data_IF_556062055781
#
_entry.id   IF_556062055781
#
_cell.length_a   1.000
_cell.length_b   1.000
_cell.length_c   1.000
_cell.angle_alpha   90.00
_cell.angle_beta   90.00
_cell.angle_gamma   90.00
#
_symmetry.space_group_name_H-M   'P 1'
#
loop_
_entity.id
_entity.type
_entity.pdbx_description
1 polymer ?
#
# COMPACT_ATOMS: atom_id res chain seq x y z
N UNK A 1 2.04 4.52 14.18
CA UNK A 1 2.11 3.26 13.68
C UNK A 1 0.82 2.49 14.73
N UNK A 2 0.19 1.67 13.90
CA UNK A 2 -1.26 0.82 14.35
C UNK A 2 -0.74 0.02 15.59
N UNK A 3 -1.30 -0.47 16.43
CA UNK A 3 -1.36 -0.93 17.49
C UNK A 3 -1.36 -2.34 16.73
N UNK A 4 -0.68 -3.24 17.91
CA UNK A 4 -1.50 -5.18 17.30
C UNK A 4 -2.97 -4.89 17.67
N UNK A 5 -3.72 -4.60 18.29
CA UNK A 5 -5.28 -4.53 18.49
C UNK A 5 -6.05 -4.24 16.93
N UNK A 6 -5.32 -3.08 16.95
CA UNK A 6 -5.89 -2.36 15.49
C UNK A 6 -5.48 -3.34 14.31
N UNK A 7 -4.79 -3.79 13.91
CA UNK A 7 -4.14 -5.07 13.01
C UNK A 7 -5.12 -5.99 13.14
N UNK A 8 -5.79 -6.52 14.20
CA UNK A 8 -6.67 -7.94 13.82
C UNK A 8 -8.03 -7.54 13.90
N UNK A 9 -8.35 -6.09 13.73
CA UNK A 9 -9.62 -5.82 13.89
C UNK A 9 -9.79 -5.23 12.58
N UNK A 10 -8.73 -4.70 11.81
CA UNK A 10 -8.45 -4.07 10.33
C UNK A 10 -9.58 -4.37 9.55
N UNK A 11 -9.57 -5.53 9.23
CA UNK A 11 -10.24 -6.49 8.06
C UNK A 11 -11.68 -6.62 8.55
N UNK A 12 -11.93 -6.50 9.70
CA UNK A 12 -13.33 -6.72 10.40
C UNK A 12 -14.18 -5.45 10.08
N UNK A 13 -13.72 -4.25 10.11
CA UNK A 13 -14.21 -3.00 10.20
C UNK A 13 -14.52 -2.59 8.51
N UNK A 14 -13.95 -3.69 7.86
CA UNK A 14 -14.18 -3.58 6.45
C UNK A 14 -13.36 -2.66 5.50
N UNK A 15 -11.75 -2.12 5.91
CA UNK A 15 -11.04 -1.81 5.34
C UNK A 15 -10.46 -1.92 4.37
N UNK A 16 -10.36 -3.76 4.12
CA UNK A 16 -9.89 -4.24 3.20
C UNK A 16 -10.86 -4.15 1.57
N UNK A 17 -11.97 -4.13 1.99
CA UNK A 17 -13.20 -3.07 0.43
C UNK A 17 -11.76 -2.71 -0.21
N UNK A 18 -11.12 -1.01 -0.49
CA UNK A 18 -10.46 -0.63 -1.04
C UNK A 18 -9.78 -0.81 -1.22
N UNK A 19 -8.63 -1.71 -0.85
CA UNK A 19 -7.90 -2.62 -1.82
C UNK A 19 -7.82 -3.87 -2.47
N UNK A 20 -9.59 -3.90 -2.11
CA UNK A 20 -10.17 -5.27 -3.54
C UNK A 20 -10.32 -4.39 -4.35
N UNK A 21 -11.72 -3.14 -4.22
CA UNK A 21 -11.72 -2.38 -5.21
C UNK A 21 -10.38 -2.07 -5.89
N UNK A 22 -9.64 -1.69 -5.71
CA UNK A 22 -8.73 -1.04 -6.56
C UNK A 22 -7.52 -2.15 -7.22
N UNK A 23 -7.40 -3.43 -7.24
CA UNK A 23 -6.92 -4.58 -7.15
C UNK A 23 -7.70 -4.42 -8.66
N UNK A 24 -9.27 -4.91 -9.13
CA UNK A 24 -10.06 -5.06 -9.69
C UNK A 24 -9.85 -3.71 -11.02
N UNK A 25 -9.74 -2.53 -10.49
CA UNK A 25 -9.47 -1.48 -11.09
C UNK A 25 -8.23 -0.59 -11.78
N UNK A 26 -7.58 -1.37 -11.30
CA UNK A 26 -5.74 -2.10 -11.18
C UNK A 26 -5.59 -3.11 -12.19
N UNK A 27 -6.63 -4.43 -12.51
CA UNK A 27 -6.38 -4.80 -13.80
C UNK A 27 -7.02 -4.65 -14.86
N UNK A 28 -8.28 -3.73 -14.89
CA UNK A 28 -9.03 -3.49 -15.89
C UNK A 28 -7.90 -2.26 -16.79
N UNK A 29 -7.50 -1.15 -15.87
CA UNK A 29 -6.40 -0.30 -16.34
C UNK A 29 -5.27 -0.71 -16.92
N UNK A 30 -4.60 -2.02 -16.36
CA UNK A 30 -3.99 -3.00 -17.23
C UNK A 30 -4.24 -3.44 -18.93
N UNK A 31 -5.23 -4.26 -18.36
CA UNK A 31 -5.74 -4.69 -19.64
C UNK A 31 -6.25 -3.76 -20.85
N UNK A 32 -6.88 -2.60 -20.17
CA UNK A 32 -7.34 -1.54 -21.60
C UNK A 32 -6.13 -1.13 -22.08
N UNK A 33 -4.83 -0.38 -21.51
CA UNK A 33 -3.79 -0.43 -21.52
C UNK A 33 -2.90 -1.33 -22.48
N UNK A 34 -3.19 -2.56 -22.59
CA UNK A 34 -2.14 -3.58 -22.52
C UNK A 34 -0.72 -3.67 -21.91
N UNK A 35 -0.82 -2.84 -20.90
CA UNK A 35 0.27 -3.13 -19.93
C UNK A 35 0.49 -4.56 -19.28
N UNK A 36 1.74 -5.14 -19.28
CA UNK A 36 2.00 -6.01 -18.45
C UNK A 36 2.74 -5.77 -17.82
N UNK A 37 2.38 -6.81 -16.54
CA UNK A 37 3.24 -6.69 -15.14
C UNK A 37 3.68 -8.10 -14.55
N UNK A 38 4.15 -8.65 -14.17
CA UNK A 38 4.81 -9.81 -13.68
C UNK A 38 5.10 -9.61 -12.48
N UNK A 39 5.71 -8.51 -12.02
CA UNK A 39 6.18 -8.61 -10.76
C UNK A 39 5.69 -7.24 -10.15
N UNK A 40 5.08 -7.62 -8.86
CA UNK A 40 5.00 -5.97 -7.74
C UNK A 40 5.19 -6.30 -6.76
N UNK A 41 5.78 -5.05 -6.46
CA UNK A 41 5.66 -4.68 -4.52
C UNK A 41 4.71 -3.67 -4.38
N UNK A 42 4.47 -3.95 -3.31
CA UNK A 42 3.36 -2.78 -2.36
C UNK A 42 4.14 -2.38 -1.50
N UNK A 43 3.89 -1.21 -1.33
CA UNK A 43 4.68 -0.56 -0.35
C UNK A 43 3.46 0.23 1.04
N UNK A 44 3.54 0.32 2.04
CA UNK A 44 2.13 -0.22 3.08
C UNK A 44 1.45 -0.70 3.02
N UNK A 45 1.82 -2.29 2.64
CA UNK A 45 0.50 -3.45 2.34
C UNK A 45 -0.27 -3.65 3.33
N UNK A 46 -0.39 -2.93 4.46
CA UNK A 46 -1.03 -3.30 5.36
C UNK A 46 -1.40 -5.19 5.95
N UNK A 47 -2.71 -5.69 5.51
CA UNK A 47 -2.61 -6.85 5.61
C UNK A 47 -2.60 -7.63 4.54
N UNK A 48 -2.19 -7.26 3.66
CA UNK A 48 -1.73 -7.92 2.42
C UNK A 48 -2.91 -8.25 1.42
N UNK A 49 -3.78 -7.39 1.12
CA UNK A 49 -4.63 -8.01 0.68
C UNK A 49 -4.97 -7.09 -0.74
N UNK A 50 -4.51 -5.87 -1.25
CA UNK A 50 -3.59 -6.26 -2.72
C UNK A 50 -2.82 -7.20 -3.31
N UNK A 51 -1.78 -7.22 -2.12
CA UNK A 51 -0.66 -8.16 -2.76
C UNK A 51 -1.42 -9.84 -3.48
N UNK A 52 -2.45 -9.93 -2.17
CA UNK A 52 -3.23 -11.19 -2.28
C UNK A 52 -4.04 -11.24 -3.39
N UNK A 53 -4.73 -10.31 -4.34
CA UNK A 53 -5.62 -10.52 -5.28
C UNK A 53 -4.44 -10.01 -6.70
N UNK A 54 -3.61 -9.33 -6.45
CA UNK A 54 -2.78 -8.91 -7.53
C UNK A 54 -2.01 -10.67 -7.74
N UNK A 55 -2.08 -11.07 -6.65
CA UNK A 55 -1.26 -12.90 -7.47
C UNK A 55 -2.03 -13.70 -7.44
N UNK A 56 -3.65 -13.77 -7.17
CA UNK A 56 -4.43 -14.45 -7.94
C UNK A 56 -4.60 -14.04 -9.49
N UNK A 57 -4.20 -12.76 -10.10
CA UNK A 57 -4.12 -12.41 -11.17
C UNK A 57 -3.04 -12.67 -12.08
N UNK A 58 -2.42 -13.78 -11.53
CA UNK A 58 -1.00 -14.21 -11.86
C UNK A 58 0.57 -13.29 -11.75
N UNK A 59 0.36 -12.41 -10.85
CA UNK A 59 2.03 -11.33 -10.39
C UNK A 59 2.94 -12.31 -9.36
N UNK A 60 3.82 -11.87 -9.79
CA UNK A 60 4.86 -12.40 -8.00
C UNK A 60 4.40 -11.10 -7.76
N UNK A 61 3.58 -10.91 -6.75
CA UNK A 61 3.63 -10.18 -5.53
C UNK A 61 4.32 -10.00 -4.02
N UNK A 62 4.82 -8.91 -3.79
CA UNK A 62 4.90 -8.63 -1.88
C UNK A 62 5.02 -7.37 -1.76
N UNK A 63 4.88 -7.78 -0.38
CA UNK A 63 4.76 -6.39 0.46
C UNK A 63 5.12 -5.98 1.56
N UNK A 64 5.50 -4.88 1.98
CA UNK A 64 6.00 -4.24 2.70
C UNK A 64 5.05 -3.11 3.51
N UNK A 65 5.24 -3.30 4.85
CA UNK A 65 4.59 -2.49 5.98
C UNK A 65 5.50 -2.44 7.05
N UNK A 66 5.25 -0.64 7.54
CA UNK A 66 5.71 -0.48 8.36
C UNK A 66 5.73 -1.33 9.97
N UNK A 67 4.04 -1.73 10.15
CA UNK A 67 3.40 -2.50 11.09
C UNK A 67 3.59 -3.79 11.30
N UNK A 68 4.65 -4.16 12.50
CA UNK A 68 4.71 -5.71 12.52
C UNK A 68 3.48 -6.35 12.66
N UNK A 69 2.42 -5.78 13.38
CA UNK A 69 1.38 -6.12 13.42
C UNK A 69 0.79 -6.84 12.03
N UNK A 70 0.74 -5.54 11.21
CA UNK A 70 0.46 -5.76 9.70
C UNK A 70 0.89 -6.86 9.04
N UNK A 71 2.46 -7.04 8.93
CA UNK A 71 2.61 -7.83 8.60
C UNK A 71 2.40 -9.28 9.05
N UNK A 72 2.30 -9.15 10.66
CA UNK A 72 1.84 -10.49 11.15
C UNK A 72 0.33 -11.52 10.21
N UNK A 73 -0.14 -10.13 10.64
CA UNK A 73 -1.59 -10.68 9.78
C UNK A 73 -1.57 -11.02 8.36
N UNK A 74 -0.65 -10.30 7.72
CA UNK A 74 -0.33 -10.37 6.14
C UNK A 74 -0.06 -11.79 5.91
N UNK A 75 1.34 -12.19 7.01
CA UNK A 75 1.50 -13.72 6.58
C UNK A 75 0.77 -14.82 7.23
N UNK A 76 -0.33 -14.55 7.59
CA UNK A 76 -0.68 -15.58 8.24
C UNK A 76 -1.80 -15.58 7.57
N UNK A 77 -2.71 -14.73 6.57
CA UNK A 77 -3.80 -15.04 5.83
C UNK A 77 -2.85 -15.26 4.48
N UNK A 78 -1.87 -14.76 4.08
CA UNK A 78 -1.28 -15.36 3.21
C UNK A 78 -0.10 -15.92 3.06
N UNK A 79 0.17 -16.98 3.62
CA UNK A 79 1.57 -17.66 3.90
C UNK A 79 2.36 -17.96 2.57
N UNK A 80 1.87 -18.36 1.31
CA UNK A 80 2.50 -18.39 0.23
C UNK A 80 3.06 -16.93 -0.46
N UNK A 81 2.71 -15.80 0.09
CA UNK A 81 3.41 -14.77 -0.45
C UNK A 81 4.21 -14.13 0.45
N UNK A 82 5.14 -12.97 -0.12
CA UNK A 82 6.89 -12.78 0.49
C UNK A 82 6.31 -11.01 1.43
N UNK A 83 6.33 -10.94 2.66
CA UNK A 83 5.96 -9.53 3.14
C UNK A 83 7.22 -9.52 4.53
N UNK A 84 7.29 -8.27 4.45
CA UNK A 84 8.57 -7.96 5.28
C UNK A 84 8.25 -6.83 5.84
N UNK A 85 8.28 -6.45 7.48
CA UNK A 85 8.53 -5.41 7.88
C UNK A 85 9.30 -4.63 7.50
N UNK A 86 8.63 -2.93 7.15
CA UNK A 86 9.99 -2.28 6.70
C UNK A 86 9.42 -0.46 6.86
N UNK A 87 10.75 0.44 6.46
CA UNK A 87 9.96 1.53 6.57
C UNK A 87 10.23 2.03 5.30
N UNK A 88 9.26 2.80 4.35
CA UNK A 88 9.43 3.08 3.41
C UNK A 88 10.50 4.34 2.70
N UNK A 89 11.17 4.59 3.74
CA UNK A 89 12.13 6.03 4.03
C UNK A 89 13.43 4.98 3.78
N UNK A 90 13.88 3.88 3.96
CA UNK A 90 14.76 3.26 4.76
C UNK A 90 14.86 1.99 3.81
N UNK A 91 14.02 1.46 3.45
CA UNK A 91 13.77 -0.05 2.98
C UNK A 91 14.52 -0.27 1.72
N UNK A 92 15.48 -0.82 1.22
CA UNK A 92 16.51 -1.67 0.16
C UNK A 92 15.73 -2.43 -0.23
N UNK A 93 15.65 -2.85 -1.41
CA UNK A 93 15.51 -4.06 -2.18
C UNK A 93 16.65 -4.31 -3.21
N UNK A 94 17.16 -5.59 -3.31
CA UNK A 94 17.56 -6.14 -4.42
C UNK A 94 17.38 -6.46 -5.36
N UNK A 95 15.55 -6.50 -5.69
CA UNK A 95 15.11 -6.84 -6.85
C UNK A 95 14.13 -5.87 -7.06
N UNK A 96 14.51 -5.54 -8.18
CA UNK A 96 13.46 -4.94 -9.23
C UNK A 96 12.25 -5.53 -9.61
N UNK A 97 11.02 -4.66 -9.77
CA UNK A 97 9.67 -5.19 -10.03
C UNK A 97 9.06 -4.19 -11.36
N UNK A 98 8.18 -4.82 -12.16
CA UNK A 98 7.57 -3.92 -13.30
C UNK A 98 6.34 -2.88 -12.73
N UNK A 99 5.99 -3.39 -11.24
CA UNK A 99 4.71 -2.22 -10.55
C UNK A 99 5.46 -1.95 -9.21
N UNK A 100 5.54 -0.76 -8.91
CA UNK A 100 5.40 -0.71 -7.35
C UNK A 100 4.07 0.08 -7.35
N UNK A 101 3.54 -0.67 -5.78
CA UNK A 101 2.17 0.43 -5.47
C UNK A 101 2.25 1.24 -4.03
N UNK A 102 1.48 2.02 -3.95
CA UNK A 102 1.28 2.65 -2.48
C UNK A 102 0.24 3.27 -2.30
N UNK A 103 -1.44 2.37 -1.68
CA UNK A 103 -2.33 2.60 -1.86
C UNK A 103 -2.97 3.25 -0.48
N UNK A 104 -4.25 3.36 -0.53
CA UNK A 104 -4.63 3.66 1.27
C UNK A 104 -4.01 4.80 1.64
N UNK A 105 -3.91 5.65 1.60
CA UNK A 105 -3.18 7.11 2.01
C UNK A 105 -1.99 6.84 2.67
N UNK A 106 -1.41 5.86 2.75
CA UNK A 106 0.08 5.23 2.78
C UNK A 106 1.08 6.72 2.74
N UNK A 107 1.22 7.19 1.57
CA UNK A 107 2.11 8.40 1.22
C UNK A 107 1.52 9.34 1.98
N UNK A 108 0.50 9.46 2.47
CA UNK A 108 0.30 10.34 3.67
C UNK A 108 0.73 11.08 5.25
N UNK A 109 1.73 9.41 5.17
CA UNK A 109 1.86 9.67 6.60
C UNK A 109 3.18 10.18 6.31
N UNK A 110 3.48 10.33 4.94
CA UNK A 110 5.05 10.50 5.37
C UNK A 110 5.00 12.19 5.39
N UNK A 111 5.24 12.87 6.64
CA UNK A 111 5.08 13.99 6.53
C UNK A 111 6.55 15.45 6.48
N UNK A 112 7.76 14.83 6.22
CA UNK A 112 8.55 15.69 5.57
C UNK A 112 8.99 15.54 4.12
N UNK A 113 9.14 16.48 3.31
CA UNK A 113 9.41 16.73 2.40
C UNK A 113 10.83 15.83 1.94
N UNK A 114 11.64 15.93 2.80
CA UNK A 114 13.07 15.78 2.83
C UNK A 114 12.77 14.13 2.27
N UNK A 115 11.83 13.08 3.20
CA UNK A 115 11.30 11.61 3.58
C UNK A 115 10.88 11.34 2.41
N UNK A 116 9.55 12.24 2.08
CA UNK A 116 9.03 11.93 0.49
C UNK A 116 9.63 11.92 -0.61
N UNK A 117 11.18 12.97 -0.73
CA UNK A 117 12.10 12.76 -1.75
C UNK A 117 12.71 11.42 -1.44
N UNK A 118 13.22 10.67 -0.92
CA UNK A 118 13.77 9.70 -0.29
C UNK A 118 12.79 8.35 -0.57
N UNK A 119 11.71 8.38 -0.46
CA UNK A 119 11.06 7.73 -0.77
C UNK A 119 10.65 7.33 -2.31
N UNK A 120 10.63 8.26 -2.77
CA UNK A 120 10.74 8.58 -4.39
C UNK A 120 12.06 7.90 -4.89
N UNK A 121 13.34 8.34 -4.67
CA UNK A 121 14.40 7.53 -5.16
C UNK A 121 14.72 5.93 -5.28
N UNK A 122 14.01 5.76 -3.69
CA UNK A 122 13.63 4.15 -3.26
C UNK A 122 12.94 3.51 -4.17
N UNK A 123 11.66 4.12 -4.41
CA UNK A 123 11.17 3.29 -5.07
C UNK A 123 11.67 3.52 -6.84
N UNK A 124 12.30 4.10 -7.48
CA UNK A 124 13.06 4.57 -8.57
C UNK A 124 13.84 3.29 -8.73
N UNK A 125 14.83 3.18 -7.68
CA UNK A 125 15.56 2.18 -7.60
C UNK A 125 14.93 0.41 -7.48
N UNK A 126 13.86 0.39 -7.28
CA UNK A 126 13.25 -0.53 -7.43
C UNK A 126 12.10 -1.00 -8.37
N UNK A 127 12.32 -0.31 -9.31
CA UNK A 127 11.26 -0.15 -10.57
C UNK A 127 11.97 -0.94 -11.76
N UNK A 128 11.96 -1.78 -12.37
CA UNK A 128 12.28 -2.47 -13.28
C UNK A 128 12.43 -1.22 -14.71
N UNK A 129 13.07 -0.92 -15.54
CA UNK A 129 13.25 0.10 -16.61
C UNK A 129 11.78 -0.03 -17.58
N UNK A 130 11.10 1.13 -17.50
CA UNK A 130 9.66 0.87 -18.21
C UNK A 130 8.55 0.42 -17.03
N UNK A 131 8.93 0.23 -15.89
CA UNK A 131 8.35 0.01 -15.10
C UNK A 131 7.40 1.17 -14.52
N UNK A 132 5.94 1.04 -13.20
CA UNK A 132 5.20 1.89 -12.65
C UNK A 132 5.25 2.16 -11.60
N UNK A 133 4.79 3.19 -10.98
CA UNK A 133 4.74 3.61 -9.65
C UNK A 133 3.36 4.40 -9.18
N UNK A 134 2.48 3.50 -9.00
CA UNK A 134 0.71 3.50 -8.85
C UNK A 134 0.49 3.93 -7.19
N UNK A 135 0.10 5.71 -6.87
CA UNK A 135 0.31 5.77 -5.80
C UNK A 135 -0.87 6.62 -5.47
N UNK A 136 -1.83 6.73 -4.56
CA UNK A 136 -3.09 7.83 -3.74
C UNK A 136 -2.55 8.77 -3.07
N UNK A 137 -3.16 9.57 -2.87
CA UNK A 137 -3.00 10.84 -2.28
C UNK A 137 -4.03 11.08 -1.58
N UNK A 138 -4.32 11.45 -0.42
CA UNK A 138 -5.81 12.19 -0.01
C UNK A 138 -5.36 13.56 0.00
N UNK A 139 -6.52 14.48 -0.63
CA UNK A 139 -6.04 15.97 -0.45
C UNK A 139 -6.42 16.36 0.66
N UNK A 140 -6.12 17.41 1.52
CA UNK A 140 -6.71 17.81 2.26
C UNK A 140 -7.68 19.10 1.76
N UNK A 141 -8.58 19.37 1.69
CA UNK A 141 -9.33 20.37 1.15
C UNK A 141 -9.44 21.35 3.16
N UNK A 142 -8.98 21.75 2.94
CA UNK A 142 -9.34 23.04 4.13
C UNK A 142 -11.16 23.26 4.41
N UNK A 143 -11.88 22.09 5.21
CA UNK A 143 -13.01 21.84 5.46
C UNK A 143 -12.71 23.58 5.96
N UNK A 144 -14.15 24.44 5.83
CA UNK A 144 -14.55 25.58 7.07
C UNK A 144 -14.40 24.42 8.10
N UNK A 145 -14.23 25.49 9.05
CA UNK A 145 -14.12 25.09 10.67
C UNK A 145 -15.70 24.14 11.25
N UNK A 146 -15.55 22.98 11.24
CA UNK A 146 -16.55 22.25 12.06
C UNK A 146 -16.86 22.74 13.18
N UNK A 147 -17.69 23.91 13.17
CA UNK A 147 -18.28 24.30 14.31
C UNK A 147 -18.48 23.25 15.31
N UNK A 148 -18.20 23.18 16.85
CA UNK A 148 -17.98 22.00 17.65
C UNK A 148 -19.74 21.68 17.85
N UNK A 149 -19.89 20.81 17.66
CA UNK A 149 -20.81 20.27 17.91
C UNK A 149 -21.10 20.10 19.57
N UNK A 150 -21.84 21.13 20.03
CA UNK A 150 -22.77 21.29 21.10
C UNK A 150 -23.46 19.85 21.67
N UNK A 151 -23.09 19.18 22.35
CA UNK A 151 -23.15 17.92 23.18
C UNK A 151 -24.38 18.41 23.81
N UNK A 152 -24.88 19.34 24.39
CA UNK A 152 -25.31 19.25 25.78
C UNK A 152 -25.20 18.76 27.01
N UNK A 153 -25.13 19.52 28.10
CA UNK A 153 -24.92 18.57 29.22
C UNK A 153 -26.02 18.01 29.35
#
# INVERSE_FOLDING_TARGET
MYSDLFSRVYDAFGWNYYPEEFAVLLQRWMEKNQIRVQSMLDIGCGTGVLCSRMHAYGMDAQGMDLSEGMIAMAKEKYPELIFEQGNMVTYESDRQFDLVTSTCDAMNHILEPADLQQVMRNVYSYLAPGGYFLFDLLKWEETEECEPVDLGE
#
